data_IF_330186744874
#
_entry.id   IF_330186744874
#
_cell.length_a   1.000
_cell.length_b   1.000
_cell.length_c   1.000
_cell.angle_alpha   90.00
_cell.angle_beta   90.00
_cell.angle_gamma   90.00
#
_symmetry.space_group_name_H-M   'P 1'
#
loop_
_entity.id
_entity.type
_entity.pdbx_description
1 polymer ?
#
# COMPACT_ATOMS: atom_id res chain seq x y z
N UNK A 1 4.79 -65.43 -39.29
CA UNK A 1 5.68 -64.53 -38.32
C UNK A 1 5.03 -63.02 -37.90
N UNK A 2 3.79 -63.11 -36.92
CA UNK A 2 3.16 -61.91 -36.36
C UNK A 2 4.14 -61.11 -35.72
N UNK A 3 4.23 -59.90 -36.14
CA UNK A 3 4.24 -58.56 -35.60
C UNK A 3 3.78 -58.05 -35.08
N UNK A 4 3.70 -57.90 -33.86
CA UNK A 4 3.06 -57.44 -32.51
C UNK A 4 3.88 -55.91 -32.70
N UNK A 5 2.52 -55.14 -33.54
CA UNK A 5 2.38 -53.76 -32.64
C UNK A 5 2.25 -53.04 -31.70
N UNK A 6 3.33 -53.05 -30.93
CA UNK A 6 2.85 -51.72 -29.51
C UNK A 6 1.72 -50.58 -30.05
N UNK A 7 0.66 -51.46 -29.11
CA UNK A 7 -0.25 -49.73 -29.45
C UNK A 7 0.34 -49.02 -28.07
N UNK A 8 0.28 -47.86 -28.68
CA UNK A 8 0.78 -46.73 -28.11
C UNK A 8 -0.24 -45.80 -27.14
N UNK A 9 0.07 -45.75 -25.97
CA UNK A 9 -1.01 -45.50 -25.47
C UNK A 9 -2.07 -44.04 -25.32
N UNK A 10 -3.39 -44.06 -25.23
CA UNK A 10 -4.23 -43.16 -25.26
C UNK A 10 -4.04 -41.71 -24.86
N UNK A 11 -2.94 -41.56 -24.47
CA UNK A 11 -2.87 -39.97 -23.59
C UNK A 11 -2.71 -38.74 -24.59
N UNK A 12 -2.90 -39.00 -25.68
CA UNK A 12 -2.01 -37.64 -26.49
C UNK A 12 -3.40 -37.08 -26.75
N UNK A 13 -4.56 -37.25 -27.17
CA UNK A 13 -6.17 -36.21 -27.17
C UNK A 13 -6.05 -35.90 -25.96
N UNK A 14 -6.11 -36.17 -24.87
CA UNK A 14 -6.46 -35.18 -24.22
C UNK A 14 -5.15 -34.45 -23.38
N UNK A 15 -4.10 -34.37 -23.85
CA UNK A 15 -3.14 -33.24 -23.54
C UNK A 15 -3.11 -32.56 -24.46
N UNK A 16 -3.76 -32.50 -25.84
CA UNK A 16 -4.40 -31.89 -27.11
C UNK A 16 -4.83 -30.81 -26.73
N UNK A 17 -6.17 -31.44 -26.11
CA UNK A 17 -7.49 -30.38 -25.62
C UNK A 17 -6.72 -29.51 -24.79
N UNK A 18 -6.45 -30.08 -23.98
CA UNK A 18 -6.04 -29.44 -22.74
C UNK A 18 -5.31 -27.90 -22.86
N UNK A 19 -3.76 -28.00 -23.92
CA UNK A 19 -3.22 -27.22 -24.92
C UNK A 19 -3.89 -26.37 -25.76
N UNK A 20 -5.15 -26.56 -26.12
CA UNK A 20 -6.09 -26.03 -27.09
C UNK A 20 -6.96 -25.30 -26.04
N UNK A 21 -7.48 -25.52 -25.10
CA UNK A 21 -8.15 -24.78 -23.77
C UNK A 21 -7.58 -23.81 -23.53
N UNK A 22 -6.28 -23.69 -23.04
CA UNK A 22 -5.03 -22.82 -22.61
C UNK A 22 -5.32 -21.60 -23.70
N UNK A 23 -4.98 -22.15 -24.87
CA UNK A 23 -4.46 -21.35 -26.09
C UNK A 23 -6.00 -20.60 -26.00
N UNK A 24 -7.18 -21.14 -26.44
CA UNK A 24 -8.08 -20.15 -26.42
C UNK A 24 -8.46 -19.82 -24.84
N UNK A 25 -8.01 -19.46 -23.94
CA UNK A 25 -8.33 -19.01 -22.70
C UNK A 25 -7.31 -17.96 -22.80
N UNK A 26 -5.53 -18.14 -23.27
CA UNK A 26 -5.14 -17.09 -23.36
C UNK A 26 -5.45 -16.08 -24.22
N UNK A 27 -6.16 -16.51 -25.58
CA UNK A 27 -6.73 -15.38 -27.25
C UNK A 27 -7.62 -14.15 -26.50
N UNK A 28 -8.40 -15.12 -25.30
CA UNK A 28 -9.31 -14.27 -24.72
C UNK A 28 -9.24 -13.10 -23.60
N UNK A 29 -7.97 -13.54 -23.25
CA UNK A 29 -7.31 -13.03 -22.15
C UNK A 29 -6.45 -11.37 -22.69
N UNK A 30 -5.98 -12.15 -23.81
CA UNK A 30 -5.25 -11.28 -24.78
C UNK A 30 -6.21 -10.09 -25.32
N UNK A 31 -7.39 -10.47 -26.00
CA UNK A 31 -8.67 -9.76 -26.73
C UNK A 31 -8.85 -8.88 -25.37
N UNK A 32 -9.00 -9.01 -24.10
CA UNK A 32 -9.62 -7.85 -23.00
C UNK A 32 -9.02 -7.16 -22.88
N UNK A 33 -7.32 -7.66 -22.59
CA UNK A 33 -6.31 -6.62 -22.50
C UNK A 33 -6.86 -5.32 -23.96
N UNK A 34 -6.23 -6.04 -24.95
CA UNK A 34 -6.24 -5.23 -25.82
C UNK A 34 -7.56 -3.97 -26.15
N UNK A 35 -9.06 -4.34 -25.56
CA UNK A 35 -10.32 -3.64 -25.02
C UNK A 35 -9.74 -2.32 -23.79
N UNK A 36 -9.73 -2.91 -22.54
CA UNK A 36 -8.80 -2.04 -21.73
C UNK A 36 -7.85 -1.17 -22.21
N UNK A 37 -6.98 -1.21 -22.94
CA UNK A 37 -5.96 -0.39 -23.39
C UNK A 37 -6.16 0.03 -24.22
N UNK A 38 -7.42 0.31 -25.14
CA UNK A 38 -8.14 0.85 -26.13
C UNK A 38 -8.75 1.51 -25.17
N UNK A 39 -9.74 1.47 -24.39
CA UNK A 39 -10.64 2.22 -23.55
C UNK A 39 -9.80 3.24 -22.28
N UNK A 40 -8.47 2.63 -22.29
CA UNK A 40 -7.93 3.73 -21.31
C UNK A 40 -7.47 4.61 -22.27
N UNK A 41 -6.90 5.13 -23.57
CA UNK A 41 -6.34 5.54 -25.13
C UNK A 41 -7.52 6.18 -24.91
N UNK A 42 -9.03 5.79 -25.16
CA UNK A 42 -9.37 7.10 -25.47
C UNK A 42 -10.20 7.87 -24.15
N UNK A 43 -9.99 7.40 -22.80
CA UNK A 43 -10.66 7.72 -22.00
C UNK A 43 -9.44 8.97 -21.20
N UNK A 44 -8.23 8.73 -21.39
CA UNK A 44 -7.13 10.07 -21.70
C UNK A 44 -7.33 10.74 -22.31
N UNK A 45 -7.44 10.62 -23.83
CA UNK A 45 -7.88 11.55 -24.79
C UNK A 45 -8.75 12.33 -24.15
N UNK A 46 -10.14 11.81 -23.61
CA UNK A 46 -11.33 12.46 -23.60
C UNK A 46 -10.75 13.64 -22.41
N UNK A 47 -9.76 13.40 -21.28
CA UNK A 47 -9.81 14.40 -20.47
C UNK A 47 -8.73 15.05 -20.70
N UNK A 48 -7.96 14.60 -21.88
CA UNK A 48 -6.89 16.28 -22.06
C UNK A 48 -7.59 17.08 -22.54
N UNK A 49 -8.73 16.63 -23.81
CA UNK A 49 -9.44 17.38 -24.50
C UNK A 49 -10.23 18.61 -23.57
N UNK A 50 -10.75 17.71 -22.39
CA UNK A 50 -11.14 18.57 -20.98
C UNK A 50 -10.40 19.62 -20.33
N UNK A 51 -8.97 18.88 -20.35
CA UNK A 51 -8.18 20.18 -19.49
C UNK A 51 -8.18 20.74 -20.59
N UNK A 52 -8.03 20.97 -21.93
CA UNK A 52 -7.51 22.62 -22.86
C UNK A 52 -8.64 23.13 -23.03
N UNK A 53 -10.12 22.70 -23.18
CA UNK A 53 -11.27 23.45 -23.01
C UNK A 53 -11.26 24.30 -22.01
N UNK A 54 -11.58 23.47 -20.91
CA UNK A 54 -11.28 24.50 -19.39
C UNK A 54 -9.80 25.79 -19.45
N UNK A 55 -9.37 25.34 -20.02
CA UNK A 55 -7.84 25.72 -19.82
C UNK A 55 -8.16 27.13 -20.75
N UNK A 56 -8.91 27.37 -21.85
CA UNK A 56 -8.96 28.00 -23.12
C UNK A 56 -10.22 28.77 -22.31
N UNK A 57 -11.48 28.12 -21.46
CA UNK A 57 -12.48 29.29 -20.40
C UNK A 57 -12.10 29.95 -19.45
N UNK A 58 -10.87 29.54 -18.70
CA UNK A 58 -10.07 30.35 -17.75
C UNK A 58 -9.59 31.31 -18.79
N UNK A 59 -9.00 31.22 -19.75
CA UNK A 59 -8.14 32.13 -20.47
C UNK A 59 -9.18 33.51 -21.04
N UNK A 60 -10.57 33.10 -21.49
CA UNK A 60 -11.70 33.63 -22.07
C UNK A 60 -12.03 34.42 -20.51
N UNK A 61 -12.31 34.17 -19.76
CA UNK A 61 -12.89 34.35 -18.41
C UNK A 61 -12.41 35.78 -17.72
N UNK A 62 -10.89 35.29 -17.69
CA UNK A 62 -9.94 36.34 -16.87
C UNK A 62 -10.01 37.19 -18.34
N UNK A 63 -9.96 37.43 -19.71
CA UNK A 63 -10.22 38.34 -20.68
C UNK A 63 -11.09 39.21 -20.58
N UNK A 64 -12.64 38.51 -20.42
CA UNK A 64 -13.89 39.47 -19.77
C UNK A 64 -13.33 40.48 -18.63
N UNK A 65 -12.69 39.98 -17.06
CA UNK A 65 -13.01 40.25 -15.89
C UNK A 65 -11.99 41.58 -16.00
N UNK A 66 -11.11 41.49 -17.04
CA UNK A 66 -10.22 42.89 -17.46
C UNK A 66 -10.95 43.58 -18.08
N UNK A 67 -11.63 43.28 -18.91
CA UNK A 67 -12.68 44.10 -20.25
C UNK A 67 -14.03 45.42 -18.89
N UNK A 68 -14.50 44.16 -18.11
CA UNK A 68 -15.85 44.48 -17.09
C UNK A 68 -14.61 45.28 -16.20
N UNK A 69 -13.83 45.57 -15.73
CA UNK A 69 -12.63 46.16 -14.73
C UNK A 69 -12.21 47.60 -15.62
N UNK A 70 -12.10 47.37 -16.52
CA UNK A 70 -11.71 48.69 -17.51
C UNK A 70 -13.00 49.26 -18.09
N UNK A 71 -14.20 49.00 -17.99
CA UNK A 71 -15.44 49.38 -18.02
C UNK A 71 -15.60 50.29 -16.74
N UNK A 72 -15.79 49.65 -15.73
CA UNK A 72 -16.17 50.03 -14.15
C UNK A 72 -15.12 51.56 -13.52
N UNK A 73 -13.72 51.05 -14.05
CA UNK A 73 -12.94 52.65 -14.03
C UNK A 73 -13.40 53.57 -14.99
N UNK A 74 -13.82 53.43 -16.17
CA UNK A 74 -14.59 54.45 -17.50
C UNK A 74 -15.70 55.11 -17.27
N UNK A 75 -16.85 54.41 -16.43
CA UNK A 75 -18.53 54.90 -16.02
C UNK A 75 -17.85 55.63 -14.92
N UNK A 76 -16.84 55.76 -14.05
CA UNK A 76 -17.05 56.47 -12.46
C UNK A 76 -16.18 57.82 -13.60
N UNK A 77 -15.85 57.88 -14.56
CA UNK A 77 -15.52 59.40 -15.16
C UNK A 77 -16.27 60.52 -15.94
N UNK A 78 -17.80 59.49 -15.82
CA UNK A 78 -18.36 60.65 -16.92
C UNK A 78 -20.17 61.17 -15.95
N UNK A 79 -19.70 61.91 -14.85
CA UNK A 79 -20.83 62.34 -14.37
C UNK A 79 -19.81 63.32 -13.66
N UNK A 80 -19.68 64.42 -13.55
CA UNK A 80 -19.56 65.65 -12.99
C UNK A 80 -18.88 66.82 -13.59
N UNK A 81 -20.05 68.21 -13.33
CA UNK A 81 -19.59 68.94 -14.40
C UNK A 81 -18.54 69.76 -13.31
N UNK A 82 -17.81 70.45 -14.54
CA UNK A 82 -16.55 70.98 -14.35
C UNK A 82 -16.47 72.01 -13.11
N UNK A 83 -16.05 71.80 -12.08
CA UNK A 83 -15.57 72.22 -10.91
C UNK A 83 -14.20 72.69 -11.05
N UNK A 84 -13.82 74.65 -11.63
CA UNK A 84 -12.30 74.93 -11.48
C UNK A 84 -11.45 73.97 -10.64
N UNK A 85 -11.83 74.07 -9.34
CA UNK A 85 -10.96 72.92 -8.45
C UNK A 85 -10.32 72.01 -8.26
N UNK A 86 -10.65 70.99 -9.58
CA UNK A 86 -10.31 69.79 -10.17
C UNK A 86 -9.18 70.27 -10.84
N UNK A 87 -8.93 71.53 -11.75
CA UNK A 87 -7.62 71.27 -12.62
C UNK A 87 -6.48 72.18 -11.44
N UNK A 88 -6.92 72.85 -10.74
CA UNK A 88 -5.56 72.88 -9.76
C UNK A 88 -5.22 71.59 -8.86
N UNK A 89 -5.71 70.50 -8.43
CA UNK A 89 -5.63 69.34 -7.90
C UNK A 89 -4.67 68.47 -8.88
N UNK A 90 -4.97 68.89 -10.49
CA UNK A 90 -4.43 68.12 -11.55
C UNK A 90 -3.03 67.98 -11.34
N UNK A 91 -2.54 69.95 -11.74
CA UNK A 91 -1.49 70.24 -11.72
C UNK A 91 -0.06 70.17 -10.84
N UNK A 92 -0.57 69.95 -9.25
CA UNK A 92 -0.38 70.08 -8.23
C UNK A 92 0.67 68.37 -8.44
N UNK A 93 -0.62 67.24 -9.09
CA UNK A 93 0.28 65.78 -8.43
C UNK A 93 1.13 65.50 -9.41
N UNK A 94 1.19 66.18 -10.73
CA UNK A 94 2.86 65.84 -11.77
C UNK A 94 4.12 66.71 -11.28
N UNK A 95 4.21 66.46 -10.06
CA UNK A 95 5.51 66.50 -9.76
C UNK A 95 5.83 65.89 -8.07
N UNK A 96 4.63 64.88 -7.67
CA UNK A 96 4.52 64.38 -6.27
C UNK A 96 4.65 62.68 -6.68
N UNK A 97 5.58 62.30 -6.30
CA UNK A 97 5.90 61.20 -6.19
C UNK A 97 5.24 60.03 -5.35
N UNK A 98 4.27 60.29 -5.65
CA UNK A 98 2.72 59.53 -5.41
C UNK A 98 2.22 58.58 -6.06
N UNK A 99 2.70 58.07 -7.33
CA UNK A 99 1.90 57.31 -8.31
C UNK A 99 2.81 55.71 -7.83
N UNK A 100 3.63 55.68 -7.38
CA UNK A 100 4.76 54.57 -7.30
C UNK A 100 4.14 54.07 -6.24
N UNK A 101 3.42 54.49 -4.73
CA UNK A 101 3.30 53.74 -3.48
C UNK A 101 1.87 53.15 -3.49
N UNK A 102 0.99 53.64 -4.13
CA UNK A 102 -0.46 53.09 -5.12
C UNK A 102 -0.17 51.74 -5.71
N UNK A 103 0.54 51.73 -6.79
CA UNK A 103 0.59 50.79 -7.75
C UNK A 103 1.79 49.55 -6.91
N UNK A 104 2.33 49.89 -5.89
CA UNK A 104 3.04 49.37 -5.05
C UNK A 104 2.63 48.53 -4.05
N UNK A 105 1.24 49.38 -3.83
CA UNK A 105 0.50 48.51 -2.65
C UNK A 105 -0.52 47.52 -3.28
N UNK A 106 -0.86 48.06 -4.93
CA UNK A 106 -1.44 46.90 -5.79
C UNK A 106 -0.77 45.74 -6.05
N UNK A 107 0.99 45.39 -6.36
CA UNK A 107 1.34 44.50 -6.64
C UNK A 107 1.43 43.80 -5.05
N UNK A 108 1.72 44.54 -4.27
CA UNK A 108 1.76 43.49 -3.15
C UNK A 108 0.32 42.51 -2.56
N UNK A 109 -0.51 43.60 -2.70
CA UNK A 109 -1.97 42.77 -2.87
C UNK A 109 -1.82 41.25 -3.72
N UNK A 110 -1.57 41.74 -5.09
CA UNK A 110 -1.31 40.68 -6.01
C UNK A 110 -0.60 39.97 -6.08
N UNK A 111 0.62 39.38 -5.18
CA UNK A 111 1.18 38.57 -4.86
C UNK A 111 0.79 37.69 -3.79
N UNK A 112 0.52 38.52 -2.44
CA UNK A 112 -0.80 38.18 -1.61
C UNK A 112 -1.62 36.74 -1.78
N UNK A 113 -2.32 37.54 -2.89
CA UNK A 113 -3.86 36.87 -3.78
C UNK A 113 -3.14 35.72 -4.41
N UNK A 114 -1.97 35.44 -4.80
CA UNK A 114 -1.33 34.65 -5.88
C UNK A 114 -0.63 33.85 -5.19
N UNK A 115 -0.20 33.97 -3.74
CA UNK A 115 0.36 32.81 -3.22
C UNK A 115 -0.94 32.51 -2.40
N UNK A 116 -1.90 33.30 -2.20
CA UNK A 116 -2.90 32.47 -1.24
C UNK A 116 -3.44 31.43 -1.85
N UNK A 117 -3.93 31.81 -3.52
CA UNK A 117 -4.94 31.06 -4.38
C UNK A 117 -4.01 29.66 -4.67
N UNK A 118 -2.62 29.66 -4.80
CA UNK A 118 -1.43 29.07 -4.42
C UNK A 118 -2.00 27.69 -3.54
N UNK A 119 -2.05 28.67 -2.11
CA UNK A 119 -1.75 28.12 -1.43
C UNK A 119 -3.20 26.59 -1.06
N UNK A 120 -4.19 27.36 -1.24
CA UNK A 120 -5.75 26.97 -1.71
C UNK A 120 -5.50 25.86 -2.93
N UNK A 121 -4.56 25.98 -3.50
CA UNK A 121 -5.22 25.57 -5.06
C UNK A 121 -4.41 23.70 -4.29
N UNK A 122 -3.19 23.91 -3.50
CA UNK A 122 -2.23 22.76 -3.01
C UNK A 122 -2.78 21.88 -2.04
N UNK A 123 -3.86 22.77 -1.23
CA UNK A 123 -4.51 21.98 -0.36
C UNK A 123 -5.84 21.15 -1.18
N UNK A 124 -6.38 21.92 -2.11
CA UNK A 124 -7.41 21.20 -2.73
C UNK A 124 -6.58 19.92 -3.06
N UNK A 125 -5.55 20.11 -4.28
CA UNK A 125 -4.82 18.46 -4.90
C UNK A 125 -4.74 17.78 -3.48
N UNK A 126 -4.04 18.06 -2.95
CA UNK A 126 -3.46 17.27 -1.80
C UNK A 126 -4.58 16.33 -0.78
N UNK A 127 -5.71 17.37 -0.70
CA UNK A 127 -6.90 16.64 -0.06
C UNK A 127 -7.99 15.65 -1.37
N UNK A 128 -7.75 15.87 -2.76
CA UNK A 128 -8.26 15.39 -3.57
C UNK A 128 -7.31 13.54 -3.37
N UNK A 129 -5.88 14.00 -3.50
CA UNK A 129 -5.44 13.07 -3.42
C UNK A 129 -5.24 11.96 -2.32
N UNK A 130 -5.33 12.42 -1.42
CA UNK A 130 -5.46 11.82 -0.04
C UNK A 130 -6.62 10.74 -0.20
N UNK A 131 -8.32 11.36 -0.56
CA UNK A 131 -9.40 10.56 -0.98
C UNK A 131 -9.10 9.33 -2.01
N UNK A 132 -8.02 9.91 -3.15
CA UNK A 132 -8.11 9.24 -3.96
C UNK A 132 -8.21 8.00 -3.82
N UNK A 133 -8.65 6.49 -4.36
CA UNK A 133 -8.81 5.12 -4.47
C UNK A 133 -7.15 4.65 -4.17
N UNK A 134 -6.34 5.29 -5.27
CA UNK A 134 -4.44 4.58 -5.40
C UNK A 134 -4.19 5.02 -3.82
N UNK A 135 -4.69 6.48 -3.56
CA UNK A 135 -3.73 7.05 -2.01
C UNK A 135 -4.21 6.08 -0.47
N UNK A 136 -5.89 5.41 -0.67
CA UNK A 136 -6.50 5.10 0.09
C UNK A 136 -5.82 3.18 0.08
N UNK A 137 -5.82 2.80 -1.10
CA UNK A 137 -4.85 1.23 -1.26
C UNK A 137 -3.73 1.63 -1.21
N UNK A 138 -2.65 2.49 -0.92
CA UNK A 138 -1.38 2.45 -0.66
C UNK A 138 -1.55 2.52 0.84
N UNK A 139 -2.06 3.42 1.47
CA UNK A 139 -2.40 3.32 3.17
C UNK A 139 -2.68 1.81 3.56
N UNK A 140 -3.54 1.29 3.09
CA UNK A 140 -4.25 -0.41 3.47
C UNK A 140 -2.97 -1.08 3.26
N UNK A 141 -2.26 -1.18 2.36
CA UNK A 141 -1.08 -1.74 1.69
C UNK A 141 -0.15 -1.74 2.53
N UNK A 142 0.31 -0.45 3.20
CA UNK A 142 1.33 -0.22 3.88
C UNK A 142 0.52 -0.49 5.42
N UNK A 143 -0.63 -0.03 5.69
CA UNK A 143 -0.49 -0.36 7.00
C UNK A 143 -0.71 -1.99 7.77
N UNK A 144 -1.27 -3.09 6.50
CA UNK A 144 -1.15 -4.69 6.79
C UNK A 144 0.09 -4.90 6.76
N UNK A 145 1.54 -4.17 6.00
CA UNK A 145 2.74 -4.39 6.14
C UNK A 145 3.08 -4.44 7.95
N UNK A 146 2.94 -3.34 8.06
CA UNK A 146 3.16 -2.76 9.66
C UNK A 146 2.49 -3.74 10.22
N UNK A 147 1.37 -3.86 10.08
CA UNK A 147 0.62 -5.25 10.97
C UNK A 147 1.19 -6.18 10.84
N UNK A 148 1.52 -6.99 9.75
CA UNK A 148 2.69 -7.77 9.64
C UNK A 148 3.81 -8.40 10.60
N UNK A 149 4.39 -7.29 10.11
CA UNK A 149 5.93 -7.22 10.84
C UNK A 149 6.01 -7.12 12.39
N UNK A 150 4.52 -6.18 13.12
CA UNK A 150 4.47 -6.34 14.24
C UNK A 150 3.53 -7.53 14.58
N UNK A 151 2.86 -8.48 14.38
CA UNK A 151 2.62 -9.93 14.36
C UNK A 151 3.46 -11.14 13.99
N UNK A 152 4.36 -11.01 13.57
CA UNK A 152 5.77 -11.87 13.34
C UNK A 152 6.19 -11.61 14.40
N UNK A 153 6.90 -10.04 15.01
CA UNK A 153 7.89 -10.17 15.81
C UNK A 153 7.04 -10.37 17.37
N UNK A 154 5.51 -10.59 17.50
CA UNK A 154 5.22 -10.90 18.76
C UNK A 154 5.27 -12.62 18.50
N UNK A 155 5.18 -13.07 17.14
CA UNK A 155 4.75 -14.78 17.02
C UNK A 155 6.21 -15.39 17.75
N UNK A 156 7.51 -14.53 17.05
CA UNK A 156 8.67 -14.79 17.09
C UNK A 156 9.28 -14.78 19.10
N UNK A 157 8.66 -13.98 19.41
CA UNK A 157 8.58 -14.00 21.06
C UNK A 157 8.03 -14.71 21.95
N UNK A 158 6.84 -15.00 21.47
CA UNK A 158 6.15 -16.50 21.66
C UNK A 158 6.86 -17.66 21.68
N UNK A 159 7.29 -17.41 20.67
CA UNK A 159 7.50 -19.05 20.32
C UNK A 159 9.31 -19.20 21.28
N UNK A 160 10.23 -17.86 21.32
CA UNK A 160 11.18 -18.08 21.91
C UNK A 160 11.11 -18.17 23.40
N UNK A 161 9.66 -17.73 23.84
CA UNK A 161 9.37 -17.90 25.39
C UNK A 161 8.74 -19.56 25.42
N UNK A 162 8.34 -20.19 24.26
CA UNK A 162 8.19 -21.53 25.00
C UNK A 162 9.54 -22.43 24.46
N UNK A 163 10.14 -21.90 23.66
CA UNK A 163 11.61 -22.90 23.61
C UNK A 163 12.54 -22.86 24.59
N UNK A 164 12.66 -21.38 25.52
CA UNK A 164 13.65 -20.97 26.10
C UNK A 164 13.35 -21.02 27.74
N UNK A 165 12.20 -21.19 28.30
CA UNK A 165 11.18 -21.66 29.09
C UNK A 165 10.95 -22.60 29.56
N UNK A 166 10.50 -23.74 28.75
CA UNK A 166 10.07 -24.79 28.92
C UNK A 166 10.27 -26.03 27.96
N UNK A 167 10.72 -26.25 26.94
CA UNK A 167 11.41 -26.91 26.17
C UNK A 167 12.98 -26.98 26.42
N UNK A 168 13.71 -26.01 26.79
CA UNK A 168 14.87 -27.03 27.04
C UNK A 168 15.06 -26.79 28.23
N UNK A 169 14.45 -26.12 29.39
CA UNK A 169 14.52 -26.70 30.92
C UNK A 169 13.71 -28.07 30.97
N UNK A 170 13.18 -28.65 30.23
CA UNK A 170 12.45 -30.11 30.27
C UNK A 170 13.25 -30.67 29.46
N UNK A 171 13.95 -30.68 28.45
CA UNK A 171 15.15 -30.96 27.48
C UNK A 171 16.14 -31.74 28.98
N UNK A 172 16.89 -30.63 29.41
CA UNK A 172 17.37 -30.86 30.40
C UNK A 172 17.06 -31.56 31.68
N UNK A 173 16.22 -31.56 32.27
CA UNK A 173 15.27 -32.61 33.25
C UNK A 173 14.98 -33.95 32.65
N UNK A 174 14.78 -33.90 31.48
CA UNK A 174 14.93 -35.48 31.15
C UNK A 174 16.25 -36.40 31.20
N UNK A 175 17.25 -35.36 30.87
CA UNK A 175 18.98 -35.79 30.81
C UNK A 175 19.38 -36.35 32.60
N UNK A 176 18.06 -35.81 33.64
CA UNK A 176 19.18 -35.87 34.97
C UNK A 176 19.01 -37.75 35.27
N UNK A 177 19.98 -38.40 36.23
CA UNK A 177 20.08 -39.35 37.19
C UNK A 177 18.69 -40.08 37.08
N UNK A 178 17.57 -39.51 37.39
CA UNK A 178 16.18 -39.80 37.81
C UNK A 178 15.22 -38.75 36.41
N UNK A 179 15.24 -39.25 35.77
CA UNK A 179 14.04 -38.21 34.97
C UNK A 179 12.81 -38.48 35.31
N UNK A 180 12.02 -37.30 36.10
CA UNK A 180 10.82 -37.26 35.55
C UNK A 180 10.02 -37.55 34.74
N UNK A 181 10.53 -37.00 33.51
CA UNK A 181 9.94 -37.39 32.22
C UNK A 181 10.95 -37.81 31.19
N UNK A 182 10.12 -38.00 29.75
CA UNK A 182 11.06 -39.35 29.02
C UNK A 182 11.76 -37.86 28.53
N UNK A 183 12.93 -38.32 27.48
CA UNK A 183 13.05 -37.47 25.88
C UNK A 183 12.04 -38.04 24.97
N UNK A 184 11.33 -38.77 24.74
CA UNK A 184 10.38 -38.87 24.01
C UNK A 184 8.77 -37.99 24.29
N UNK A 185 8.62 -38.42 25.53
CA UNK A 185 7.63 -37.63 26.14
C UNK A 185 7.37 -36.06 25.66
N UNK A 186 9.24 -35.51 26.03
CA UNK A 186 8.94 -34.12 25.38
C UNK A 186 9.06 -33.70 24.07
N UNK A 187 9.74 -34.29 23.37
CA UNK A 187 9.47 -34.65 21.73
C UNK A 187 8.32 -34.89 21.41
N UNK A 188 7.32 -35.84 21.88
CA UNK A 188 6.55 -36.13 21.78
C UNK A 188 5.09 -34.46 21.70
N UNK A 189 5.60 -33.78 22.95
CA UNK A 189 4.78 -32.90 23.18
C UNK A 189 5.36 -31.28 22.28
N UNK A 190 6.57 -31.57 22.05
CA UNK A 190 7.28 -29.80 21.68
C UNK A 190 7.44 -30.35 20.22
N UNK A 191 7.84 -31.09 19.74
CA UNK A 191 8.46 -31.97 18.41
C UNK A 191 9.14 -30.94 17.67
N UNK A 192 8.88 -30.46 16.82
CA UNK A 192 9.96 -29.78 15.90
C UNK A 192 9.79 -28.12 16.15
N UNK A 193 9.13 -27.70 17.37
CA UNK A 193 8.97 -26.30 17.65
C UNK A 193 10.25 -25.40 17.39
N UNK A 194 11.34 -25.90 17.89
CA UNK A 194 12.66 -25.37 17.99
C UNK A 194 13.26 -24.67 16.54
N UNK A 195 12.87 -25.34 15.65
CA UNK A 195 12.87 -25.50 14.18
C UNK A 195 12.02 -24.65 13.92
N UNK A 196 10.94 -24.32 14.12
CA UNK A 196 9.92 -23.06 13.89
C UNK A 196 10.44 -22.04 13.89
N UNK A 197 10.82 -22.03 15.54
CA UNK A 197 11.45 -20.73 16.16
C UNK A 197 12.20 -20.27 15.24
N UNK A 198 13.65 -21.19 14.56
CA UNK A 198 14.54 -20.43 14.21
C UNK A 198 14.24 -20.12 12.75
N UNK A 199 13.47 -20.59 12.15
CA UNK A 199 12.93 -20.40 10.72
C UNK A 199 11.63 -18.99 11.11
N UNK A 200 10.84 -19.23 11.61
CA UNK A 200 10.91 -17.52 11.94
C UNK A 200 11.03 -16.60 12.31
N UNK A 201 12.22 -17.02 12.95
CA UNK A 201 13.43 -15.80 13.41
C UNK A 201 14.08 -15.08 12.36
N UNK A 202 14.28 -16.06 11.20
CA UNK A 202 14.75 -15.57 10.28
C UNK A 202 14.32 -15.03 9.08
N UNK A 203 12.82 -15.21 9.61
CA UNK A 203 11.87 -14.77 8.43
C UNK A 203 11.52 -13.11 8.76
N UNK A 204 11.41 -13.55 10.15
CA UNK A 204 11.37 -11.93 11.01
C UNK A 204 12.77 -11.03 10.46
N UNK A 205 13.41 -11.00 10.55
CA UNK A 205 15.04 -10.78 10.41
C UNK A 205 15.05 -10.45 9.09
N UNK A 206 14.52 -11.17 7.91
CA UNK A 206 14.44 -10.51 6.58
C UNK A 206 13.35 -9.43 6.55
N UNK A 207 12.16 -9.78 7.26
CA UNK A 207 11.13 -8.87 7.13
C UNK A 207 11.95 -7.36 7.74
N UNK A 208 12.28 -6.93 8.85
CA UNK A 208 13.02 -5.89 9.54
C UNK A 208 14.00 -5.34 8.97
N UNK A 209 14.74 -6.03 7.71
CA UNK A 209 15.63 -5.50 6.99
C UNK A 209 15.16 -4.62 5.96
N UNK A 210 13.90 -5.69 5.26
CA UNK A 210 12.88 -4.58 4.03
C UNK A 210 12.77 -3.55 4.49
N UNK A 211 11.98 -3.23 5.94
CA UNK A 211 11.52 -1.86 6.60
C UNK A 211 12.40 -1.02 6.57
N UNK A 212 13.94 -1.13 6.64
CA UNK A 212 14.74 -0.11 6.00
C UNK A 212 14.93 0.67 5.37
N UNK A 213 14.25 0.05 4.33
CA UNK A 213 14.07 -0.06 2.80
C UNK A 213 13.26 1.03 2.63
N UNK A 214 12.08 1.06 3.20
CA UNK A 214 10.74 1.67 3.12
C UNK A 214 11.14 3.37 2.07
N UNK A 215 9.80 3.66 0.93
CA UNK A 215 8.56 3.06 0.85
C UNK A 215 9.09 2.08 -0.33
N UNK A 216 10.23 1.81 -1.22
CA UNK A 216 10.49 1.29 -2.10
C UNK A 216 10.17 -0.52 -1.40
N UNK A 217 9.09 -1.01 -0.81
CA UNK A 217 9.34 -2.24 0.21
C UNK A 217 8.64 -3.29 -1.09
N UNK A 218 9.20 -4.55 -1.41
CA UNK A 218 9.47 -5.81 -2.09
C UNK A 218 8.81 -6.15 -0.93
N UNK A 219 8.49 -7.55 -0.68
CA UNK A 219 8.12 -8.76 0.42
C UNK A 219 7.99 -10.02 -0.33
N UNK A 220 7.48 -10.14 -1.63
CA UNK A 220 7.53 -11.30 -2.12
C UNK A 220 8.28 -12.37 -2.04
N UNK A 221 9.43 -12.02 -2.21
CA UNK A 221 11.00 -12.99 -2.34
C UNK A 221 11.14 -13.67 -0.79
N UNK A 222 10.68 -13.09 0.38
CA UNK A 222 10.67 -13.31 1.24
C UNK A 222 9.45 -14.48 1.54
N UNK A 223 8.06 -14.39 0.99
CA UNK A 223 7.40 -15.42 1.28
C UNK A 223 7.80 -17.06 0.34
N UNK A 224 8.49 -16.99 -0.67
CA UNK A 224 9.33 -17.93 -1.33
C UNK A 224 9.75 -18.77 -0.42
N UNK A 225 10.52 -17.85 0.13
CA UNK A 225 11.38 -18.70 1.80
C UNK A 225 10.49 -19.50 2.32
N UNK A 226 9.29 -19.40 2.98
CA UNK A 226 8.52 -19.56 3.78
C UNK A 226 7.60 -20.64 3.26
N UNK A 227 7.16 -20.51 1.91
CA UNK A 227 6.10 -21.52 1.07
C UNK A 227 7.06 -22.81 1.67
N UNK A 228 7.91 -23.28 1.57
CA UNK A 228 9.01 -24.45 2.24
C UNK A 228 8.43 -25.13 3.62
N UNK A 229 8.31 -23.96 4.76
CA UNK A 229 7.96 -24.18 5.66
C UNK A 229 6.66 -25.27 6.05
N UNK A 230 5.77 -24.71 4.99
CA UNK A 230 4.50 -25.46 5.00
C UNK A 230 4.42 -26.50 5.67
N UNK A 231 4.83 -27.44 4.79
CA UNK A 231 5.37 -28.60 4.90
C UNK A 231 5.61 -29.19 6.09
N UNK A 232 6.69 -28.28 6.96
CA UNK A 232 7.24 -28.89 8.18
C UNK A 232 5.73 -28.57 9.22
N UNK A 233 5.50 -27.42 8.93
CA UNK A 233 3.88 -27.20 9.69
C UNK A 233 3.36 -29.01 9.54
N UNK A 234 2.62 -29.40 8.96
CA UNK A 234 2.23 -30.30 8.40
C UNK A 234 2.12 -31.25 9.39
N UNK A 235 3.80 -31.74 10.06
CA UNK A 235 3.52 -32.46 11.17
C UNK A 235 3.55 -31.99 12.66
N UNK A 236 3.78 -30.67 12.98
CA UNK A 236 3.59 -30.26 14.13
C UNK A 236 1.94 -30.13 13.77
N UNK A 237 1.72 -29.52 13.49
CA UNK A 237 -0.23 -29.55 12.94
C UNK A 237 -1.14 -30.98 13.38
N UNK A 238 -0.59 -32.42 12.85
CA UNK A 238 -0.99 -33.51 12.59
C UNK A 238 -0.48 -34.12 14.08
N UNK A 239 0.10 -33.75 15.12
CA UNK A 239 1.07 -34.03 16.02
C UNK A 239 0.29 -33.20 17.58
N UNK A 240 -0.20 -32.27 16.80
CA UNK A 240 -1.07 -31.65 18.21
C UNK A 240 -2.51 -32.11 18.85
N UNK A 241 -3.12 -32.96 18.20
CA UNK A 241 -3.78 -33.73 18.81
C UNK A 241 -3.63 -34.86 20.18
N UNK A 242 -2.04 -35.44 19.69
CA UNK A 242 -1.23 -36.32 20.84
C UNK A 242 -0.52 -35.45 21.61
N UNK A 243 0.35 -34.28 21.65
CA UNK A 243 0.43 -33.92 22.61
C UNK A 243 -0.46 -32.85 23.16
N UNK A 244 -1.76 -32.63 23.05
CA UNK A 244 -2.61 -32.41 23.94
C UNK A 244 -3.44 -33.40 24.86
N UNK A 245 -3.11 -34.56 24.20
CA UNK A 245 -3.46 -36.24 24.80
C UNK A 245 -2.62 -36.31 25.71
N UNK A 246 -1.48 -36.58 25.47
CA UNK A 246 -0.09 -36.65 26.67
C UNK A 246 -0.32 -35.93 27.38
N UNK A 247 0.02 -34.18 27.66
CA UNK A 247 -0.21 -33.08 28.20
C UNK A 247 -1.35 -33.63 29.59
N UNK A 248 -3.05 -33.81 28.92
CA UNK A 248 -4.11 -34.17 29.87
C UNK A 248 -3.70 -35.57 30.79
N UNK A 249 -2.81 -36.48 29.55
CA UNK A 249 -2.79 -37.98 31.00
C UNK A 249 -1.68 -37.60 32.07
N UNK A 250 -0.93 -36.97 31.91
CA UNK A 250 -0.10 -36.58 32.61
C UNK A 250 -0.33 -35.21 33.97
N UNK A 251 -1.82 -34.52 33.41
CA UNK A 251 -2.17 -33.86 34.63
C UNK A 251 -3.58 -34.59 35.41
N UNK A 252 -3.99 -35.99 34.92
CA UNK A 252 -4.48 -36.62 35.47
C UNK A 252 -4.02 -37.40 36.23
N UNK A 253 -2.35 -38.06 35.75
CA UNK A 253 -1.72 -38.65 37.43
C UNK A 253 -1.49 -37.73 37.78
N UNK A 254 -1.20 -36.22 37.99
CA UNK A 254 -0.84 -35.35 39.28
C UNK A 254 -1.58 -35.66 39.91
N UNK A 255 -3.28 -35.14 39.53
CA UNK A 255 -4.28 -34.80 40.20
C UNK A 255 -4.94 -36.12 41.27
N UNK A 256 -4.42 -37.76 40.17
CA UNK A 256 -4.99 -38.67 41.01
C UNK A 256 -3.93 -39.25 42.10
N UNK A 257 -2.76 -38.65 42.24
CA UNK A 257 -1.42 -39.08 43.19
C UNK A 257 -1.66 -37.86 44.39
N UNK A 258 -2.57 -37.56 44.52
CA UNK A 258 -3.22 -35.86 45.45
C UNK A 258 -4.50 -36.69 46.17
N UNK A 259 -4.90 -37.59 45.86
CA UNK A 259 -5.67 -37.82 46.79
C UNK A 259 -5.53 -39.55 47.55
#
# INVERSE_FOLDING_TARGET
MSRIFPQLPGAVPAAYQVLSQQREELEQKYLHLLQIVESEKTAKWQLMQQCEEQSLEIRRLKRELIHLRKEQQSAEGSTEEESDDIKKIKKESNNGSGSGRFTQDVCKVQSFLRGWLCRRRWKSIVQDYIRSPHAESMRKRNQIVFTMVECEEEYVTQLSTLVTCFLRPLKMSASSKKPPITHEDVNSIFLNSETIMFLHQIFYQGLRARMESWPTLVLGDLFDMLLPMLSIYQEYVRNHHYSLQVRNWYKHIQTGRYK
#
